data_IF_608140893121
#
_entry.id   IF_608140893121
#
_cell.length_a   1.000
_cell.length_b   1.000
_cell.length_c   1.000
_cell.angle_alpha   90.00
_cell.angle_beta   90.00
_cell.angle_gamma   90.00
#
_symmetry.space_group_name_H-M   'P 1'
#
loop_
_entity.id
_entity.type
_entity.pdbx_description
1 polymer ?
#
# COMPACT_ATOMS: atom_id res chain seq x y z
N UNK A 1 28.29 4.03 7.33
CA UNK A 1 27.59 4.45 5.82
C UNK A 1 26.93 5.41 5.84
N UNK A 2 27.26 6.22 5.04
CA UNK A 2 26.95 7.74 5.35
C UNK A 2 25.61 7.98 4.22
N UNK A 3 24.24 8.87 5.15
CA UNK A 3 22.92 8.65 3.91
C UNK A 3 23.14 10.00 3.58
N UNK A 4 23.04 10.42 2.51
CA UNK A 4 22.81 11.54 2.26
C UNK A 4 21.33 12.34 2.06
N UNK A 5 21.03 13.39 2.58
CA UNK A 5 19.63 13.84 2.62
C UNK A 5 19.38 14.50 1.36
N UNK A 6 17.61 14.20 0.89
CA UNK A 6 17.33 14.34 -0.23
C UNK A 6 16.48 15.90 0.43
N UNK A 7 16.76 16.50 1.26
CA UNK A 7 15.87 17.56 1.87
C UNK A 7 15.08 18.76 0.74
N UNK A 8 13.89 18.84 1.16
CA UNK A 8 13.55 20.46 0.23
C UNK A 8 14.19 21.29 1.14
N UNK A 9 15.18 22.04 0.12
CA UNK A 9 15.51 23.22 0.06
C UNK A 9 14.64 24.41 -0.20
N UNK A 10 13.83 24.66 -0.04
CA UNK A 10 13.04 25.81 0.43
C UNK A 10 13.21 26.64 1.45
N UNK A 11 14.62 27.81 1.11
CA UNK A 11 14.34 28.90 2.33
C UNK A 11 13.54 29.02 3.55
N UNK A 12 14.55 28.98 4.14
CA UNK A 12 14.32 29.02 6.07
C UNK A 12 12.90 29.46 6.40
N UNK A 13 11.91 29.08 7.00
CA UNK A 13 10.94 29.43 7.25
C UNK A 13 9.92 27.88 7.93
N UNK A 14 9.61 27.84 9.00
CA UNK A 14 9.09 26.44 9.26
C UNK A 14 7.67 26.33 8.41
N UNK A 15 7.46 25.42 7.58
CA UNK A 15 6.21 25.16 6.44
C UNK A 15 5.46 24.32 6.00
N UNK A 16 4.67 24.10 6.75
CA UNK A 16 3.45 22.91 7.24
C UNK A 16 3.11 22.74 5.23
N UNK A 17 3.25 21.57 4.99
CA UNK A 17 2.47 21.26 3.34
C UNK A 17 0.78 21.10 3.00
N UNK A 18 0.63 21.46 2.01
CA UNK A 18 -1.27 21.06 2.28
C UNK A 18 -1.67 20.57 1.85
N UNK A 19 -3.10 19.88 2.12
CA UNK A 19 -3.69 18.78 2.09
C UNK A 19 -5.45 19.67 1.48
N UNK A 20 -5.81 19.28 0.15
CA UNK A 20 -6.78 19.44 -0.30
C UNK A 20 -7.19 18.72 -1.29
N UNK A 21 -7.51 17.41 -1.11
CA UNK A 21 -8.67 16.03 -1.75
C UNK A 21 -9.51 15.74 -1.05
N UNK A 22 -11.00 15.99 -1.66
CA UNK A 22 -12.54 15.71 -0.93
C UNK A 22 -11.83 14.47 -1.22
N UNK A 23 -12.21 13.54 -0.45
CA UNK A 23 -12.23 11.90 -0.34
C UNK A 23 -13.38 11.39 0.80
N UNK A 24 -13.84 10.74 -0.12
CA UNK A 24 -15.80 9.91 0.44
C UNK A 24 -15.75 8.18 0.45
N UNK A 25 -15.73 8.34 2.02
CA UNK A 25 -15.74 6.66 1.88
C UNK A 25 -17.22 5.74 1.98
N UNK A 26 -17.07 5.26 0.63
CA UNK A 26 -17.77 3.84 0.71
C UNK A 26 -17.29 2.92 0.09
N UNK A 27 -16.93 1.42 1.25
CA UNK A 27 -16.61 0.21 0.49
C UNK A 27 -15.00 0.26 0.02
N UNK A 28 -13.85 0.30 0.44
CA UNK A 28 -11.90 0.11 0.03
C UNK A 28 -12.34 1.30 -1.17
N UNK A 29 -13.05 2.37 -1.31
CA UNK A 29 -12.61 3.11 -2.84
C UNK A 29 -12.39 4.46 -2.06
N UNK A 30 -11.93 5.26 -3.12
CA UNK A 30 -11.18 6.76 -2.83
C UNK A 30 -12.13 7.48 -3.49
N UNK A 31 -12.93 8.82 -3.54
CA UNK A 31 -13.19 9.82 -5.02
C UNK A 31 -12.66 11.00 -5.01
N UNK A 32 -11.91 11.44 -5.75
CA UNK A 32 -11.24 12.87 -6.09
C UNK A 32 -12.21 13.93 -5.61
N UNK A 33 -12.19 15.15 -5.20
CA UNK A 33 -12.35 16.11 -6.05
C UNK A 33 -11.14 17.64 -5.70
N UNK A 34 -11.53 18.60 -6.83
CA UNK A 34 -9.94 20.09 -7.07
C UNK A 34 -9.55 20.23 -5.46
N UNK A 35 -7.89 20.41 -5.99
CA UNK A 35 -7.17 21.67 -5.57
C UNK A 35 -6.95 22.91 -5.76
N UNK A 36 -6.58 23.39 -4.98
CA UNK A 36 -5.91 25.07 -4.61
C UNK A 36 -5.03 25.07 -3.68
N UNK A 37 -3.75 26.08 -3.63
CA UNK A 37 -2.82 25.88 -2.64
C UNK A 37 -3.23 27.38 -1.93
N UNK A 38 -2.83 27.48 -0.63
CA UNK A 38 -2.95 28.65 0.21
C UNK A 38 -2.11 28.31 1.21
N UNK A 39 -1.04 29.10 1.80
CA UNK A 39 -0.15 29.17 2.82
C UNK A 39 -1.02 29.14 4.54
N UNK A 40 -1.06 28.18 5.36
CA UNK A 40 -1.92 28.22 6.41
C UNK A 40 -3.30 27.95 6.07
N UNK A 41 -3.94 26.94 5.46
CA UNK A 41 -5.13 26.28 5.43
C UNK A 41 -5.14 25.28 6.21
N UNK A 42 -6.09 24.79 6.51
CA UNK A 42 -6.68 23.44 7.22
C UNK A 42 -7.32 22.74 6.21
N UNK A 43 -7.36 21.46 6.02
CA UNK A 43 -8.14 20.88 5.79
C UNK A 43 -8.81 19.69 6.84
N UNK A 44 -9.37 19.90 7.96
CA UNK A 44 -9.50 19.05 8.85
C UNK A 44 -11.04 17.88 8.75
N UNK A 45 -10.79 17.31 8.97
CA UNK A 45 -11.90 15.97 9.23
C UNK A 45 -13.31 16.70 9.78
N UNK A 46 -14.15 16.91 9.30
CA UNK A 46 -15.50 17.60 10.01
C UNK A 46 -16.54 16.96 9.59
N UNK A 47 -17.37 16.43 10.51
CA UNK A 47 -19.15 16.46 10.35
C UNK A 47 -19.71 17.31 9.79
N UNK A 48 -19.98 17.01 8.18
CA UNK A 48 -20.83 17.72 7.33
C UNK A 48 -20.88 16.99 6.10
N UNK A 49 -22.08 16.95 5.43
CA UNK A 49 -22.54 16.90 4.49
C UNK A 49 -22.07 16.81 3.39
N UNK A 50 -21.29 15.65 2.56
CA UNK A 50 -20.77 16.07 1.20
C UNK A 50 -20.91 14.64 0.68
N UNK A 51 -21.67 15.03 -0.43
CA UNK A 51 -22.21 14.11 -1.64
C UNK A 51 -22.71 12.98 -0.88
N UNK A 52 -23.91 12.84 0.03
CA UNK A 52 -24.71 12.29 0.48
C UNK A 52 -23.94 11.34 1.80
N UNK A 53 -23.07 11.89 2.48
CA UNK A 53 -22.52 11.29 3.39
C UNK A 53 -21.71 11.94 4.34
N UNK A 54 -22.24 11.86 5.36
CA UNK A 54 -21.83 12.31 6.87
C UNK A 54 -20.76 13.27 7.14
N UNK A 55 -19.31 13.17 6.84
CA UNK A 55 -18.02 13.39 6.82
C UNK A 55 -17.25 13.68 5.61
N UNK A 56 -16.69 14.31 6.16
CA UNK A 56 -15.40 15.29 5.07
C UNK A 56 -14.40 14.90 5.67
N UNK A 57 -13.16 14.56 4.58
CA UNK A 57 -11.67 14.35 5.18
C UNK A 57 -10.88 14.68 3.65
N UNK A 58 -9.66 14.27 4.18
CA UNK A 58 -8.56 14.21 2.66
C UNK A 58 -7.81 13.54 2.69
N UNK A 59 -6.72 13.55 1.56
CA UNK A 59 -5.98 12.68 1.30
C UNK A 59 -5.13 13.58 0.56
N UNK A 60 -3.53 13.58 0.64
CA UNK A 60 -2.75 13.76 -0.27
C UNK A 60 -1.58 12.76 -1.02
N UNK A 61 -1.66 13.11 -2.30
CA UNK A 61 -0.92 12.02 -3.50
C UNK A 61 0.38 12.93 -3.23
N UNK A 62 1.27 12.37 -4.07
CA UNK A 62 3.01 12.60 -4.84
C UNK A 62 2.74 12.04 -6.14
N UNK A 63 1.67 11.29 -6.18
CA UNK A 63 1.46 10.48 -7.54
C UNK A 63 1.64 11.04 -8.73
N UNK A 64 2.47 10.85 -9.76
CA UNK A 64 3.42 11.21 -11.12
C UNK A 64 3.77 12.38 -10.74
N UNK A 65 4.49 13.06 -9.20
CA UNK A 65 4.84 14.35 -9.10
C UNK A 65 6.28 13.79 -8.38
N UNK A 66 6.31 13.25 -7.41
CA UNK A 66 7.29 12.47 -6.72
C UNK A 66 7.33 11.03 -6.48
N UNK A 67 8.55 10.62 -6.84
CA UNK A 67 7.90 8.84 -6.86
C UNK A 67 9.55 8.12 -6.26
N UNK A 68 9.63 7.37 -5.73
CA UNK A 68 11.62 6.80 -5.23
C UNK A 68 11.43 4.99 -5.53
N UNK A 69 12.57 4.68 -5.99
CA UNK A 69 12.16 3.29 -5.36
C UNK A 69 13.19 2.98 -4.71
N UNK A 70 13.35 2.13 -3.41
CA UNK A 70 14.28 1.60 -2.65
C UNK A 70 14.50 2.87 -1.48
N UNK A 71 14.73 2.88 -0.29
CA UNK A 71 15.42 3.69 0.80
C UNK A 71 14.12 3.88 1.84
N UNK A 72 14.85 4.56 2.47
CA UNK A 72 13.89 4.55 3.76
C UNK A 72 12.70 5.95 3.62
N UNK A 73 11.50 6.04 4.60
CA UNK A 73 10.77 6.89 4.31
C UNK A 73 10.34 7.72 5.36
N UNK A 74 10.44 8.14 6.16
CA UNK A 74 9.45 8.72 7.39
C UNK A 74 8.93 9.90 7.62
N UNK A 75 7.86 9.64 8.18
CA UNK A 75 6.37 10.91 8.51
C UNK A 75 6.88 11.23 10.10
N UNK A 76 6.99 12.47 10.35
CA UNK A 76 6.90 12.97 11.15
C UNK A 76 5.39 13.95 11.67
N UNK A 77 4.00 12.51 12.53
CA UNK A 77 3.05 12.99 12.64
C UNK A 77 2.78 13.11 14.12
N UNK A 78 1.41 13.89 14.43
CA UNK A 78 0.60 13.63 15.81
C UNK A 78 -0.79 13.01 15.08
N UNK A 79 -1.13 12.56 16.06
CA UNK A 79 -2.60 11.52 15.73
C UNK A 79 -3.85 12.78 15.95
N UNK A 80 -4.68 12.74 15.63
CA UNK A 80 -6.22 13.32 15.41
C UNK A 80 -7.01 12.46 16.93
N UNK A 81 -7.15 13.66 18.09
CA UNK A 81 -8.13 13.16 19.07
C UNK A 81 -8.13 13.55 20.27
N UNK A 82 -8.72 13.81 21.33
CA UNK A 82 -8.38 13.82 22.59
C UNK A 82 -6.99 13.22 23.02
N UNK A 83 -7.03 11.85 23.27
CA UNK A 83 -6.13 11.25 23.81
C UNK A 83 -6.08 9.72 23.22
N UNK A 84 -5.37 8.82 23.56
CA UNK A 84 -5.32 6.94 23.35
C UNK A 84 -6.70 6.27 23.54
N UNK A 85 -7.90 7.26 23.88
CA UNK A 85 -8.85 6.29 24.00
C UNK A 85 -10.17 6.73 22.55
N UNK A 86 -9.43 7.88 21.89
CA UNK A 86 -10.19 8.08 20.30
C UNK A 86 -10.41 6.77 19.86
N UNK A 87 -11.62 6.34 19.24
CA UNK A 87 -11.93 5.24 18.35
C UNK A 87 -12.63 5.68 17.34
N UNK A 88 -12.28 5.39 16.02
CA UNK A 88 -13.29 5.75 14.81
C UNK A 88 -12.34 6.34 13.62
N UNK A 89 -11.02 7.06 14.06
CA UNK A 89 -10.18 7.62 13.01
C UNK A 89 -9.10 6.81 12.68
N UNK A 90 -8.51 6.45 11.11
CA UNK A 90 -8.22 5.68 10.51
C UNK A 90 -6.65 6.87 9.93
N UNK A 91 -6.31 7.74 10.45
CA UNK A 91 -4.88 8.21 9.78
C UNK A 91 -3.76 7.12 9.44
N UNK A 92 -3.13 7.77 8.09
CA UNK A 92 -2.85 6.84 7.12
C UNK A 92 -1.85 7.31 6.58
N UNK A 93 -0.77 6.77 6.21
CA UNK A 93 0.52 7.16 5.57
C UNK A 93 1.41 5.90 4.99
N UNK A 94 1.35 5.93 3.41
CA UNK A 94 1.47 4.53 2.43
C UNK A 94 2.21 5.31 1.14
N UNK A 95 2.17 4.13 0.64
CA UNK A 95 2.97 4.25 -0.58
C UNK A 95 2.43 3.35 -1.61
N UNK A 96 2.30 3.77 -2.95
CA UNK A 96 1.47 2.73 -4.04
C UNK A 96 2.31 3.35 -5.11
N UNK A 97 2.42 1.83 -6.06
CA UNK A 97 3.30 2.06 -7.26
C UNK A 97 2.21 2.82 -8.06
N UNK A 98 3.06 3.91 -8.68
CA UNK A 98 2.71 4.88 -9.86
C UNK A 98 1.98 4.45 -10.91
N UNK A 99 1.67 3.39 -11.14
CA UNK A 99 0.98 2.83 -12.53
C UNK A 99 -0.35 2.72 -12.01
N UNK A 100 -0.73 2.56 -10.50
CA UNK A 100 -2.34 3.03 -10.32
C UNK A 100 -1.90 4.46 -9.48
N UNK A 101 -3.53 5.09 -9.06
CA UNK A 101 -3.88 5.99 -8.25
C UNK A 101 -4.79 6.06 -7.41
N UNK A 102 -4.04 6.50 -6.47
CA UNK A 102 -5.66 6.72 -4.90
C UNK A 102 -6.22 7.33 -5.69
N UNK A 103 -7.55 6.43 -5.47
CA UNK A 103 -8.76 7.42 -6.40
C UNK A 103 -9.75 7.34 -7.87
N UNK A 104 -8.77 6.40 -7.99
CA UNK A 104 -9.11 5.95 -9.67
C UNK A 104 -9.04 4.57 -9.67
N UNK A 105 -10.07 3.83 -9.37
CA UNK A 105 -10.48 2.49 -9.40
C UNK A 105 -10.04 1.82 -10.90
N UNK A 106 -10.22 2.26 -11.71
CA UNK A 106 -9.88 1.79 -13.40
C UNK A 106 -8.40 1.53 -13.21
N UNK A 107 -7.60 2.71 -12.43
CA UNK A 107 -6.54 2.14 -12.52
C UNK A 107 -5.73 1.15 -11.77
N UNK A 108 -6.22 0.67 -10.57
CA UNK A 108 -6.14 -0.04 -9.73
C UNK A 108 -6.25 -1.82 -10.70
N UNK A 109 -7.43 -2.04 -11.36
CA UNK A 109 -7.87 -3.43 -11.82
C UNK A 109 -6.66 -3.93 -12.37
N UNK A 110 -6.19 -5.61 -11.65
CA UNK A 110 -4.71 -6.10 -12.57
C UNK A 110 -3.51 -5.32 -12.61
N UNK A 111 -3.75 -4.24 -11.70
CA UNK A 111 -2.44 -3.66 -10.91
C UNK A 111 -1.82 -3.99 -9.44
N UNK A 112 -2.75 -3.37 -8.72
CA UNK A 112 -2.88 -3.18 -7.22
C UNK A 112 -3.71 -4.95 -6.70
N UNK A 113 -2.68 -5.28 -5.75
CA UNK A 113 -1.64 -5.06 -5.25
C UNK A 113 -0.17 -5.60 -5.61
N UNK A 114 -0.80 -6.05 -6.87
CA UNK A 114 0.75 -7.09 -7.65
C UNK A 114 2.10 -6.41 -7.47
N UNK A 115 3.09 -7.53 -7.17
CA UNK A 115 4.52 -6.87 -6.93
C UNK A 115 5.19 -8.29 -7.47
N UNK A 116 5.12 -8.95 -8.64
CA UNK A 116 5.56 -9.85 -9.44
C UNK A 116 5.86 -10.03 -10.62
N UNK A 117 6.41 -10.80 -11.09
CA UNK A 117 7.59 -10.89 -12.67
C UNK A 117 7.86 -12.06 -12.92
N UNK A 118 6.71 -13.48 -12.37
CA UNK A 118 6.93 -14.51 -13.48
C UNK A 118 5.76 -14.77 -14.00
N UNK A 119 5.82 -15.57 -14.93
CA UNK A 119 4.85 -16.22 -16.05
C UNK A 119 4.43 -17.71 -15.24
N UNK A 120 3.53 -17.59 -14.86
CA UNK A 120 2.42 -19.02 -14.00
C UNK A 120 1.07 -18.15 -13.83
N UNK A 121 0.30 -19.52 -12.94
CA UNK A 121 -0.78 -19.03 -12.70
C UNK A 121 -1.55 -17.95 -11.94
N UNK A 122 -0.33 -17.30 -11.14
CA UNK A 122 -0.35 -16.10 -10.19
C UNK A 122 -1.08 -15.02 -11.09
N UNK A 123 -0.63 -15.18 -12.53
CA UNK A 123 -1.21 -13.99 -13.47
C UNK A 123 -2.39 -14.03 -13.98
N UNK A 124 -3.42 -15.08 -13.44
CA UNK A 124 -4.28 -15.45 -13.81
C UNK A 124 -5.44 -15.01 -13.37
N UNK A 125 -7.12 -14.70 -13.97
CA UNK A 125 -8.09 -13.99 -13.36
C UNK A 125 -8.33 -15.29 -11.97
N UNK A 126 -8.95 -15.02 -10.77
CA UNK A 126 -8.46 -15.53 -10.13
C UNK A 126 -7.63 -16.75 -9.34
N UNK A 127 -6.51 -16.53 -10.14
CA UNK A 127 -5.26 -17.64 -9.66
C UNK A 127 -5.93 -19.01 -10.26
N UNK A 128 -6.63 -18.90 -11.31
CA UNK A 128 -7.09 -20.18 -11.61
C UNK A 128 -7.09 -20.44 -13.65
N UNK A 129 -7.09 -21.95 -13.81
CA UNK A 129 -6.84 -22.32 -15.29
C UNK A 129 -7.45 -21.64 -15.78
N UNK A 130 -7.80 -21.57 -17.19
CA UNK A 130 -9.53 -21.38 -17.84
C UNK A 130 -10.39 -21.84 -17.30
N UNK A 131 -9.98 -23.68 -17.57
CA UNK A 131 -11.06 -24.51 -16.84
C UNK A 131 -11.39 -24.36 -15.77
N UNK A 132 -10.71 -23.23 -14.88
CA UNK A 132 -11.06 -22.81 -13.43
C UNK A 132 -11.77 -24.19 -12.33
N UNK A 133 -10.46 -24.96 -12.94
CA UNK A 133 -10.13 -26.17 -11.94
C UNK A 133 -8.70 -26.34 -10.81
N UNK A 134 -8.33 -25.13 -11.15
CA UNK A 134 -6.68 -25.65 -10.49
C UNK A 134 -6.45 -23.99 -10.57
N UNK A 135 -5.10 -24.00 -9.16
CA UNK A 135 -5.06 -24.68 -8.55
C UNK A 135 -5.98 -24.86 -7.11
N UNK A 136 -5.71 -26.46 -6.62
CA UNK A 136 -6.90 -26.72 -5.25
C UNK A 136 -6.74 -25.75 -4.91
N UNK A 137 -5.79 -24.96 -4.44
CA UNK A 137 -5.31 -23.83 -2.83
C UNK A 137 -6.34 -22.57 -3.59
N UNK A 138 -6.57 -22.36 -5.00
CA UNK A 138 -6.60 -21.07 -5.40
C UNK A 138 -8.81 -21.55 -5.51
N UNK A 139 -9.17 -22.50 -5.41
CA UNK A 139 -10.69 -23.12 -5.40
C UNK A 139 -10.92 -23.00 -4.07
N UNK A 140 -10.29 -23.19 -2.99
CA UNK A 140 -10.63 -23.06 -1.52
C UNK A 140 -9.51 -22.60 -0.85
N UNK A 141 -9.56 -21.75 0.09
CA UNK A 141 -9.19 -20.75 0.93
C UNK A 141 -9.87 -21.03 2.34
N UNK A 142 -9.53 -21.49 3.65
CA UNK A 142 -9.48 -21.85 5.31
C UNK A 142 -9.76 -20.32 5.68
N UNK A 143 -8.68 -19.56 5.06
CA UNK A 143 -8.59 -17.99 5.59
C UNK A 143 -9.14 -17.30 4.64
N UNK A 144 -9.68 -17.30 3.84
CA UNK A 144 -10.52 -16.92 2.47
C UNK A 144 -12.37 -16.56 3.47
N UNK A 145 -13.22 -15.73 3.04
CA UNK A 145 -14.18 -15.73 3.36
C UNK A 145 -15.35 -16.09 2.62
N UNK A 146 -16.61 -16.37 3.37
CA UNK A 146 -18.08 -16.91 2.68
C UNK A 146 -17.80 -15.75 1.64
N UNK A 147 -18.25 -14.50 2.03
CA UNK A 147 -18.54 -13.50 0.73
C UNK A 147 -17.56 -13.74 -0.52
N UNK A 148 -16.55 -14.26 -0.35
CA UNK A 148 -16.26 -14.55 -1.28
C UNK A 148 -15.73 -16.20 -1.70
N UNK A 149 -16.78 -16.74 -1.62
CA UNK A 149 -16.96 -18.11 -1.73
C UNK A 149 -15.76 -19.12 -1.19
N UNK A 150 -15.03 -18.85 -0.26
CA UNK A 150 -13.80 -19.44 0.21
C UNK A 150 -12.82 -19.39 -0.89
N UNK A 151 -12.93 -18.84 -1.82
CA UNK A 151 -12.06 -18.49 -3.00
C UNK A 151 -10.85 -17.49 -2.73
N UNK A 152 -9.39 -18.26 -3.35
CA UNK A 152 -8.58 -17.68 -2.84
C UNK A 152 -8.30 -15.99 -3.15
N UNK A 153 -8.50 -16.17 -4.53
CA UNK A 153 -8.49 -14.51 -5.45
C UNK A 153 -9.49 -14.78 -5.91
N UNK A 154 -9.87 -13.36 -6.03
CA UNK A 154 -11.22 -12.53 -6.57
C UNK A 154 -10.27 -11.37 -8.13
N UNK A 155 -9.35 -11.18 -7.87
CA UNK A 155 -8.01 -10.56 -8.43
C UNK A 155 -8.82 -11.28 -10.49
N UNK A 156 -8.55 -9.41 -11.30
CA UNK A 156 -8.84 -9.88 -11.96
C UNK A 156 -7.74 -10.86 -13.37
N UNK A 157 -6.34 -11.40 -12.46
CA UNK A 157 -4.74 -11.10 -13.25
C UNK A 157 -4.36 -10.46 -13.24
N UNK A 158 -2.80 -10.82 -13.30
CA UNK A 158 -2.22 -9.49 -13.18
C UNK A 158 -2.22 -8.67 -15.19
N UNK A 159 -2.57 -7.62 -15.19
CA UNK A 159 -2.82 -6.85 -16.38
C UNK A 159 -1.54 -6.98 -17.01
N UNK A 160 -0.72 -5.86 -16.54
CA UNK A 160 0.81 -5.96 -17.52
C UNK A 160 1.68 -7.35 -16.70
N UNK A 161 1.62 -8.61 -16.85
CA UNK A 161 2.41 -9.37 -16.48
C UNK A 161 3.21 -10.07 -16.83
N UNK A 162 4.67 -10.51 -16.68
CA UNK A 162 5.08 -11.18 -17.53
C UNK A 162 5.09 -12.18 -18.60
N UNK A 163 3.83 -12.38 -18.89
CA UNK A 163 2.99 -13.15 -19.55
C UNK A 163 2.53 -12.40 -20.41
N UNK A 164 2.78 -11.23 -21.12
CA UNK A 164 2.02 -10.48 -22.04
C UNK A 164 3.22 -10.64 -23.45
N UNK A 165 2.18 -10.93 -24.36
CA UNK A 165 2.65 -11.37 -25.71
C UNK A 165 3.02 -9.75 -26.20
N UNK A 166 4.07 -10.29 -27.15
CA UNK A 166 4.88 -9.07 -27.70
C UNK A 166 3.94 -8.08 -28.48
N UNK A 167 4.04 -6.97 -28.81
CA UNK A 167 3.27 -6.00 -29.26
C UNK A 167 2.09 -5.73 -28.72
N UNK A 168 1.84 -6.20 -26.96
CA UNK A 168 0.60 -5.56 -26.34
C UNK A 168 0.60 -4.40 -25.70
N UNK A 169 -0.25 -3.57 -25.18
CA UNK A 169 -0.01 -2.89 -24.76
C UNK A 169 0.83 -2.52 -22.92
N UNK A 170 1.60 -2.84 -22.74
CA UNK A 170 2.76 -2.99 -21.89
C UNK A 170 3.93 -2.17 -21.54
N UNK A 171 3.66 -1.01 -20.68
CA UNK A 171 5.35 -0.28 -20.38
C UNK A 171 6.36 -1.26 -20.27
N UNK A 172 7.58 -0.61 -20.55
CA UNK A 172 8.59 -1.19 -21.04
C UNK A 172 9.35 -1.45 -19.57
N UNK A 173 10.54 -1.59 -19.57
CA UNK A 173 11.85 -1.85 -20.66
C UNK A 173 11.40 -3.44 -21.75
N UNK A 174 10.47 -4.46 -21.11
CA UNK A 174 10.17 -5.45 -21.83
C UNK A 174 8.79 -5.90 -21.37
N UNK A 175 7.99 -6.39 -22.15
CA UNK A 175 6.68 -7.63 -21.98
C UNK A 175 6.79 -8.34 -21.07
N UNK A 176 8.05 -8.84 -21.09
CA UNK A 176 8.32 -9.91 -19.92
C UNK A 176 8.28 -10.06 -18.61
N UNK A 177 8.63 -8.62 -18.21
CA UNK A 177 9.00 -8.02 -16.83
C UNK A 177 7.05 -7.83 -16.33
N UNK A 178 7.10 -8.04 -15.33
CA UNK A 178 5.74 -8.42 -14.72
C UNK A 178 5.60 -6.99 -13.75
N UNK A 179 4.43 -6.04 -14.11
CA UNK A 179 4.12 -4.47 -13.53
C UNK A 179 3.28 -4.76 -12.63
N UNK A 180 3.40 -3.69 -11.65
CA UNK A 180 2.19 -3.87 -10.94
C UNK A 180 1.71 -2.34 -10.43
N UNK A 181 1.23 -2.02 -9.53
CA UNK A 181 0.63 -1.02 -8.18
C UNK A 181 1.37 -1.90 -6.83
N UNK A 182 2.32 -2.04 -6.49
CA UNK A 182 2.33 -2.48 -4.95
C UNK A 182 1.99 -1.49 -4.24
N UNK A 183 2.10 -1.89 -2.63
CA UNK A 183 1.48 -0.72 -1.31
C UNK A 183 2.35 -1.52 -0.34
N UNK A 184 3.37 -0.49 0.29
CA UNK A 184 3.51 -0.52 2.19
C UNK A 184 3.33 0.44 2.08
N UNK A 185 2.94 0.19 3.35
CA UNK A 185 2.53 0.67 4.63
C UNK A 185 3.04 1.71 5.66
N UNK A 186 3.48 2.69 5.82
CA UNK A 186 4.02 3.53 6.48
C UNK A 186 3.33 3.10 7.80
N UNK A 187 2.03 3.77 7.83
CA UNK A 187 1.54 3.54 8.89
C UNK A 187 -0.16 3.40 9.09
N UNK A 188 -0.93 2.70 9.40
CA UNK A 188 -2.73 2.58 9.40
C UNK A 188 -2.66 2.83 11.06
N UNK A 189 -3.02 3.43 11.63
CA UNK A 189 -3.20 3.76 12.87
C UNK A 189 -5.20 3.50 13.44
N UNK A 190 -5.15 2.44 14.14
CA UNK A 190 -6.07 2.13 14.84
C UNK A 190 -6.16 1.74 16.71
N UNK A 191 -7.22 1.72 16.94
CA UNK A 191 -7.58 1.69 18.07
C UNK A 191 -6.96 0.46 18.40
N UNK A 192 -6.43 -0.28 19.85
CA UNK A 192 -5.50 -1.44 19.87
C UNK A 192 -7.38 -2.32 20.06
N UNK A 193 -7.26 -3.37 19.48
CA UNK A 193 -8.34 -4.34 19.56
C UNK A 193 -7.77 -5.33 20.37
N UNK A 194 -7.01 -5.72 21.20
CA UNK A 194 -6.37 -6.47 22.15
C UNK A 194 -6.14 -5.72 23.83
N UNK A 195 -5.83 -4.83 23.57
CA UNK A 195 -6.02 -4.09 24.75
C UNK A 195 -7.12 -2.60 24.64
N UNK A 196 -7.51 -2.41 25.95
CA UNK A 196 -8.65 -1.27 26.29
C UNK A 196 -8.32 -0.04 26.06
N UNK A 197 -7.15 0.64 26.26
CA UNK A 197 -6.43 1.15 26.15
C UNK A 197 -5.12 1.58 25.18
N UNK A 198 -4.76 2.46 24.63
CA UNK A 198 -3.89 2.43 23.84
C UNK A 198 -4.05 2.11 22.09
N UNK A 199 -3.55 2.97 21.50
CA UNK A 199 -3.47 2.66 19.79
C UNK A 199 -2.71 1.78 19.80
N UNK A 200 -2.68 1.16 18.48
CA UNK A 200 -1.52 0.58 17.68
C UNK A 200 -1.65 1.09 16.35
N UNK A 201 -0.46 1.02 15.24
CA UNK A 201 -0.44 0.80 13.86
C UNK A 201 -0.52 -0.48 13.24
N UNK A 202 -0.90 -0.73 11.86
CA UNK A 202 -0.84 -1.60 11.31
C UNK A 202 0.84 -1.49 10.40
N UNK A 203 1.47 -1.81 10.39
CA UNK A 203 2.61 -1.35 9.66
C UNK A 203 2.91 -2.95 8.29
N UNK A 204 2.61 -2.32 7.34
CA UNK A 204 2.05 -3.47 6.18
C UNK A 204 2.62 -3.62 4.74
N UNK A 205 2.48 -4.81 4.07
CA UNK A 205 3.03 -4.37 2.49
C UNK A 205 2.19 -5.53 1.83
N UNK A 206 1.49 -5.60 1.11
CA UNK A 206 0.60 -6.01 0.67
C UNK A 206 1.34 -6.44 -0.98
N UNK A 207 0.60 -7.55 -1.14
CA UNK A 207 1.42 -8.30 -2.28
C UNK A 207 -0.04 -9.15 -2.84
N UNK A 208 0.30 -9.36 -4.37
CA UNK A 208 -0.66 -10.28 -5.16
C UNK A 208 0.53 -11.14 -6.32
N UNK A 209 0.60 -12.27 -6.77
CA UNK A 209 -0.35 -13.25 -6.12
C UNK A 209 -0.21 -13.80 -5.17
N UNK A 210 -1.16 -14.62 -4.38
CA UNK A 210 -1.45 -14.98 -2.96
C UNK A 210 -1.04 -16.38 -3.09
N UNK A 211 -0.46 -16.80 -1.60
CA UNK A 211 -0.13 -17.95 -1.52
C UNK A 211 -1.56 -18.84 -1.00
N UNK A 212 -1.33 -20.31 -0.86
CA UNK A 212 -2.11 -20.88 0.26
C UNK A 212 -2.58 -20.38 1.35
N UNK A 213 -3.98 -19.94 1.50
CA UNK A 213 -4.55 -19.17 2.91
C UNK A 213 -3.62 -17.86 3.22
N UNK A 214 -3.13 -17.84 2.16
CA UNK A 214 -2.25 -16.47 3.00
C UNK A 214 -1.33 -16.36 3.55
N UNK A 215 -0.49 -17.73 3.30
CA UNK A 215 0.60 -17.92 4.30
C UNK A 215 1.81 -17.01 3.86
N UNK A 216 2.83 -16.85 4.87
CA UNK A 216 3.87 -16.54 4.29
C UNK A 216 4.88 -16.80 5.48
N UNK A 217 6.11 -17.35 5.07
CA UNK A 217 7.55 -17.54 6.02
C UNK A 217 7.34 -16.48 6.76
N UNK A 218 7.33 -17.43 7.87
CA UNK A 218 7.68 -16.92 9.41
C UNK A 218 8.43 -17.69 10.36
N UNK A 219 9.08 -18.66 9.65
CA UNK A 219 9.41 -19.59 10.85
C UNK A 219 10.47 -19.27 11.27
N UNK A 220 11.13 -18.28 10.62
CA UNK A 220 12.77 -17.85 11.37
C UNK A 220 13.16 -16.18 10.66
N UNK A 221 13.62 -15.98 11.51
CA UNK A 221 13.98 -14.14 11.71
C UNK A 221 15.06 -13.70 10.43
N UNK A 222 15.34 -14.45 9.34
CA UNK A 222 15.80 -14.57 8.34
C UNK A 222 14.64 -13.76 7.44
N UNK A 223 13.71 -14.92 7.71
CA UNK A 223 12.37 -14.73 6.95
C UNK A 223 11.56 -13.25 7.65
N UNK A 224 10.86 -13.36 8.41
CA UNK A 224 10.34 -12.64 9.77
C UNK A 224 10.97 -12.20 11.01
N UNK A 225 11.32 -10.84 11.07
CA UNK A 225 11.94 -10.82 12.24
C UNK A 225 11.38 -9.69 13.01
N UNK A 226 10.99 -9.95 14.53
CA UNK A 226 10.42 -8.69 15.58
C UNK A 226 11.34 -8.45 16.35
N UNK A 227 11.73 -7.01 16.17
CA UNK A 227 13.04 -6.22 16.76
C UNK A 227 12.46 -6.23 17.91
N UNK A 228 11.11 -5.27 18.28
CA UNK A 228 10.71 -5.34 19.71
C UNK A 228 9.52 -5.69 20.35
N UNK A 229 9.70 -7.04 20.42
CA UNK A 229 8.77 -8.21 21.06
C UNK A 229 7.38 -7.40 22.03
N UNK A 230 7.92 -6.05 22.63
CA UNK A 230 7.18 -5.82 23.82
C UNK A 230 6.43 -4.88 23.64
N UNK A 231 6.38 -4.41 21.70
CA UNK A 231 6.18 -2.88 21.51
C UNK A 231 5.20 -3.79 20.05
N UNK A 232 5.55 -5.17 19.62
CA UNK A 232 5.51 -5.00 17.93
C UNK A 232 4.78 -6.42 18.42
N UNK A 233 4.22 -7.00 17.43
CA UNK A 233 3.51 -8.42 17.42
C UNK A 233 2.84 -8.67 16.15
N UNK A 234 2.66 -10.06 15.58
CA UNK A 234 2.51 -10.12 14.28
C UNK A 234 0.98 -9.91 13.88
N UNK A 235 0.22 -9.41 12.90
CA UNK A 235 -0.93 -8.93 13.29
C UNK A 235 -1.86 -11.01 12.12
N UNK A 236 -2.69 -11.08 13.03
CA UNK A 236 -3.61 -12.32 12.67
C UNK A 236 -4.56 -11.97 11.67
N UNK A 237 -4.58 -10.22 10.85
CA UNK A 237 -4.82 -10.51 9.73
C UNK A 237 -3.98 -10.60 8.49
N UNK A 238 -4.39 -11.81 7.82
CA UNK A 238 -3.09 -12.23 6.24
C UNK A 238 -3.51 -11.83 5.22
N UNK A 239 -4.64 -11.22 5.33
CA UNK A 239 -5.35 -10.63 3.43
C UNK A 239 -6.84 -11.25 3.42
N UNK A 240 -7.42 -11.04 1.86
CA UNK A 240 -8.78 -11.46 1.85
C UNK A 240 -8.54 -11.79 0.13
N UNK A 241 -9.51 -12.07 -0.20
CA UNK A 241 -9.53 -12.36 -2.17
C UNK A 241 -9.15 -10.89 -2.93
N UNK A 242 -9.00 -9.87 -2.46
CA UNK A 242 -8.35 -8.57 -3.31
C UNK A 242 -7.13 -8.61 -2.70
N UNK A 243 -6.43 -9.26 -1.76
CA UNK A 243 -4.99 -8.95 -0.83
C UNK A 243 -3.99 -9.95 -0.23
N UNK A 244 -3.28 -10.07 -0.12
CA UNK A 244 -2.17 -10.59 0.85
C UNK A 244 -1.53 -10.16 1.55
N UNK A 245 -1.82 -9.73 2.79
CA UNK A 245 -0.78 -8.66 3.65
C UNK A 245 0.35 -9.26 4.78
N UNK A 246 1.49 -9.04 4.68
CA UNK A 246 2.21 -9.54 5.75
C UNK A 246 2.55 -8.23 6.87
N UNK A 247 2.01 -8.18 8.21
CA UNK A 247 2.24 -7.19 8.66
C UNK A 247 2.24 -7.35 9.72
N UNK A 248 2.89 -6.48 10.94
CA UNK A 248 2.69 -6.27 12.11
C UNK A 248 2.53 -4.98 12.80
N UNK A 249 1.86 -5.32 13.86
CA UNK A 249 0.54 -4.30 14.74
C UNK A 249 1.89 -3.82 15.89
N UNK A 250 2.10 -2.79 15.71
CA UNK A 250 3.16 -1.78 16.99
C UNK A 250 1.92 -0.84 17.64
N UNK A 251 2.69 -0.87 19.08
CA UNK A 251 1.88 0.11 20.01
C UNK A 251 2.53 1.53 19.46
N UNK A 252 1.60 2.93 19.36
CA UNK A 252 2.27 4.12 19.64
C UNK A 252 1.74 4.83 21.02
N UNK A 253 2.70 5.78 20.83
CA UNK A 253 2.82 6.45 22.52
C UNK A 253 1.56 7.35 22.70
N UNK A 254 1.17 7.08 23.89
CA UNK A 254 -0.01 8.23 24.20
C UNK A 254 0.30 9.42 23.70
N UNK A 255 1.41 10.02 24.51
CA UNK A 255 1.77 11.53 24.18
C UNK A 255 1.73 12.07 22.53
N UNK A 256 1.40 11.37 21.78
CA UNK A 256 1.38 12.23 20.27
C UNK A 256 0.01 12.24 19.67
N UNK A 257 -1.12 12.41 20.67
CA UNK A 257 -2.14 12.77 20.12
C UNK A 257 -2.50 14.76 20.56
N UNK A 258 -3.80 14.64 19.26
CA UNK A 258 -3.13 16.34 19.82
C UNK A 258 -4.09 16.84 20.84
N UNK A 259 -4.85 16.29 21.85
CA UNK A 259 -5.27 16.64 23.34
C UNK A 259 -3.91 15.69 24.39
N UNK A 260 -3.67 14.81 23.63
CA UNK A 260 -2.34 14.41 24.81
C UNK A 260 -1.14 15.07 24.32
N UNK A 261 -0.07 15.65 25.25
CA UNK A 261 1.39 15.83 24.76
C UNK A 261 1.32 16.32 22.94
N UNK A 262 0.39 16.22 21.90
CA UNK A 262 0.67 16.62 21.11
C UNK A 262 2.52 16.59 20.53
N UNK A 263 2.78 15.17 20.72
CA UNK A 263 4.43 15.05 20.65
C UNK A 263 4.36 14.65 19.08
N UNK A 264 5.31 15.28 18.24
CA UNK A 264 5.65 14.33 17.02
C UNK A 264 6.67 13.23 16.95
N UNK A 265 5.54 12.05 16.48
CA UNK A 265 6.46 10.87 16.70
C UNK A 265 6.96 10.70 15.07
N UNK A 266 7.89 10.21 14.47
CA UNK A 266 8.40 9.95 13.38
C UNK A 266 8.24 8.10 13.50
N UNK A 267 7.58 7.77 12.31
CA UNK A 267 6.94 6.41 11.72
C UNK A 267 7.69 6.37 10.92
N UNK A 268 7.87 4.88 9.72
CA UNK A 268 8.92 5.02 8.77
C UNK A 268 9.16 3.59 8.67
N UNK A 269 9.46 3.52 7.61
CA UNK A 269 10.15 1.70 6.79
C UNK A 269 11.30 2.01 6.07
N UNK A 270 12.36 1.26 6.21
CA UNK A 270 13.29 0.84 4.56
C UNK A 270 12.87 0.00 4.51
N UNK A 271 12.74 -0.01 2.67
CA UNK A 271 12.87 -1.27 2.04
C UNK A 271 13.92 -1.38 1.01
N UNK A 272 14.39 -2.27 0.38
CA UNK A 272 15.08 -2.70 -0.31
C UNK A 272 14.70 -3.26 -1.73
N UNK A 273 14.83 -3.31 -2.43
CA UNK A 273 14.75 -4.18 -3.71
C UNK A 273 16.00 -4.33 -4.73
N UNK A 274 16.46 -5.16 -4.90
CA UNK A 274 17.67 -5.68 -5.62
C UNK A 274 17.25 -6.79 -7.09
N UNK A 275 16.53 -5.59 -8.18
CA UNK A 275 16.01 -6.29 -9.67
C UNK A 275 17.59 -7.42 -10.26
N UNK A 276 18.70 -7.03 -9.83
CA UNK A 276 19.49 -8.69 -9.79
C UNK A 276 19.29 -9.72 -8.72
N UNK A 277 18.77 -9.60 -7.69
CA UNK A 277 19.26 -10.56 -6.54
C UNK A 277 17.63 -10.34 -5.88
N UNK A 278 16.35 -10.57 -6.51
CA UNK A 278 15.13 -10.89 -5.83
C UNK A 278 15.28 -11.20 -4.20
N UNK A 279 16.17 -11.85 -3.71
CA UNK A 279 15.79 -12.21 -2.40
C UNK A 279 17.05 -11.74 -1.38
N UNK A 280 17.74 -10.69 -1.81
CA UNK A 280 18.13 -9.73 -0.86
C UNK A 280 17.14 -8.29 -0.32
N UNK A 281 15.93 -8.62 -0.99
CA UNK A 281 15.19 -7.80 -1.13
C UNK A 281 14.54 -7.75 0.41
N UNK A 282 13.81 -6.65 1.20
CA UNK A 282 13.55 -6.57 2.28
C UNK A 282 12.97 -5.51 2.71
N UNK A 283 11.92 -5.29 3.64
CA UNK A 283 11.35 -4.21 4.29
C UNK A 283 11.12 -4.29 5.78
N UNK A 284 11.75 -3.20 6.29
CA UNK A 284 11.83 -3.24 8.38
C UNK A 284 10.85 -1.72 8.06
N UNK A 285 10.39 -1.78 9.27
CA UNK A 285 9.55 -0.58 9.74
C UNK A 285 10.28 -0.37 11.22
N UNK A 286 9.56 1.25 11.12
CA UNK A 286 9.94 1.40 12.81
C UNK A 286 8.83 2.46 13.14
N UNK A 287 9.31 2.55 14.59
CA UNK A 287 8.30 3.70 15.30
C UNK A 287 9.09 4.37 16.14
N UNK A 288 9.10 5.52 16.29
CA UNK A 288 9.91 6.43 17.10
C UNK A 288 11.81 6.29 17.62
N UNK A 289 11.82 5.91 15.98
CA UNK A 289 13.49 5.37 16.34
C UNK A 289 14.05 4.10 16.39
N UNK A 290 12.66 3.16 16.58
CA UNK A 290 12.79 2.06 16.99
C UNK A 290 12.34 1.01 15.83
N UNK A 291 13.07 -0.02 15.65
CA UNK A 291 12.73 -1.05 14.36
C UNK A 291 11.30 -1.83 14.86
N UNK A 292 10.31 -1.89 14.65
CA UNK A 292 9.51 -3.06 14.80
C UNK A 292 9.45 -4.66 14.34
N UNK A 293 9.90 -4.54 12.84
CA UNK A 293 9.95 -5.88 12.51
C UNK A 293 10.32 -5.86 11.07
N UNK A 294 11.21 -6.99 10.90
CA UNK A 294 11.41 -6.51 9.26
C UNK A 294 10.46 -7.88 8.40
N UNK A 295 10.43 -7.80 7.29
CA UNK A 295 9.79 -8.50 6.27
C UNK A 295 10.85 -9.05 4.91
N UNK A 296 11.63 -10.14 5.10
CA UNK A 296 12.12 -10.35 3.64
C UNK A 296 11.82 -11.28 2.58
N UNK A 297 12.43 -10.74 1.53
CA UNK A 297 11.51 -11.31 0.37
C UNK A 297 11.62 -12.94 0.38
N UNK A 298 12.40 -13.72 1.50
CA UNK A 298 12.00 -15.15 1.55
C UNK A 298 10.87 -14.77 2.34
N UNK A 299 9.83 -14.44 2.89
CA UNK A 299 9.01 -14.16 3.52
C UNK A 299 8.09 -14.75 2.63
N UNK A 300 8.10 -13.85 1.44
CA UNK A 300 7.83 -14.09 0.06
C UNK A 300 7.44 -14.40 -0.74
N UNK A 301 8.08 -16.22 -0.40
CA UNK A 301 8.40 -17.38 -0.93
C UNK A 301 7.68 -18.03 -2.15
N UNK A 302 8.27 -18.74 -3.35
CA UNK A 302 7.21 -19.52 -4.20
C UNK A 302 6.11 -20.58 -3.40
N UNK A 303 5.33 -20.83 -3.23
CA UNK A 303 4.43 -21.71 -3.05
C UNK A 303 4.02 -22.71 -4.50
N UNK A 304 4.91 -23.48 -4.93
CA UNK A 304 4.63 -24.45 -6.17
C UNK A 304 4.74 -26.03 -5.68
N UNK A 305 4.56 -26.43 -4.46
CA UNK A 305 4.06 -27.55 -3.72
C UNK A 305 2.53 -28.49 -3.89
N UNK A 306 2.55 -29.59 -3.32
CA UNK A 306 1.05 -30.32 -3.28
C UNK A 306 0.79 -29.64 -2.60
N UNK A 307 -0.83 -29.08 -3.12
CA UNK A 307 -1.66 -28.50 -2.21
C UNK A 307 -1.43 -27.04 -2.28
N UNK A 308 0.37 -25.92 -2.77
CA UNK A 308 0.36 -25.00 -3.08
C UNK A 308 -0.84 -24.10 -4.06
N UNK A 309 -0.71 -22.99 -3.85
CA UNK A 309 -1.17 -21.99 -5.13
C UNK A 309 -1.10 -21.93 -6.44
N UNK A 310 0.80 -22.45 -6.91
CA UNK A 310 1.58 -23.04 -7.95
C UNK A 310 1.86 -21.13 -8.33
N UNK A 311 2.20 -20.42 -7.42
CA UNK A 311 2.87 -19.39 -6.99
C UNK A 311 3.89 -18.96 -7.17
N UNK A 312 5.12 -18.56 -8.21
CA UNK A 312 6.20 -18.36 -7.99
C UNK A 312 6.95 -17.49 -6.83
N UNK A 313 8.30 -16.81 -6.64
CA UNK A 313 8.77 -15.79 -5.68
C UNK A 313 7.94 -14.51 -5.72
N UNK A 314 7.17 -13.60 -5.11
CA UNK A 314 6.76 -12.37 -5.24
C UNK A 314 8.53 -11.50 -4.70
N UNK A 315 7.98 -10.12 -5.06
CA UNK A 315 8.84 -9.17 -5.10
C UNK A 315 8.91 -8.11 -4.27
N UNK A 316 9.88 -8.17 -3.41
CA UNK A 316 10.06 -6.80 -2.70
C UNK A 316 9.76 -5.51 -3.45
N UNK A 317 8.82 -4.38 -3.50
CA UNK A 317 8.27 -4.15 -4.59
C UNK A 317 9.79 -3.07 -5.61
N UNK A 318 9.38 -3.19 -6.87
CA UNK A 318 10.55 -2.45 -7.11
C UNK A 318 10.09 -1.63 -8.20
N UNK A 319 9.26 -0.98 -8.29
CA UNK A 319 8.34 -0.05 -8.86
C UNK A 319 8.15 1.41 -8.38
N UNK A 320 8.37 2.07 -8.97
CA UNK A 320 8.70 3.62 -8.39
C UNK A 320 7.22 3.82 -7.87
N UNK A 321 7.45 4.26 -6.22
CA UNK A 321 6.32 4.32 -5.59
C UNK A 321 5.90 5.51 -5.12
N UNK A 322 5.03 5.72 -5.30
CA UNK A 322 4.30 7.61 -4.68
C UNK A 322 3.98 7.60 -3.38
N UNK A 323 4.04 8.31 -2.48
CA UNK A 323 3.27 8.69 -1.39
C UNK A 323 1.94 9.05 -1.62
N UNK A 324 1.06 8.64 -0.01
CA UNK A 324 0.01 9.11 -0.25
C UNK A 324 -0.20 8.98 1.41
N UNK A 325 -1.22 10.35 2.09
CA UNK A 325 -1.01 10.78 3.36
C UNK A 325 -2.95 10.83 3.42
N UNK A 326 -3.28 10.57 4.12
CA UNK A 326 -4.83 10.29 4.31
C UNK A 326 -5.10 10.60 6.17
N UNK A 327 -6.42 10.69 6.19
CA UNK A 327 -6.97 10.79 7.28
C UNK A 327 -8.73 9.98 6.98
N UNK A 328 -8.82 8.63 7.31
CA UNK A 328 -10.18 8.14 7.36
C UNK A 328 -10.80 7.72 8.63
N UNK A 329 -12.08 7.32 8.24
CA UNK A 329 -12.92 6.91 9.15
C UNK A 329 -14.05 5.65 8.30
N UNK A 330 -14.22 4.31 8.89
CA UNK A 330 -14.81 3.30 8.77
C UNK A 330 -15.26 2.60 9.37
N UNK A 331 -16.49 1.67 9.39
CA UNK A 331 -16.37 0.45 10.22
C UNK A 331 -16.05 -0.58 9.65
N UNK A 332 -15.43 -0.81 8.68
CA UNK A 332 -14.53 -1.88 7.76
C UNK A 332 -13.14 -2.25 8.31
N UNK A 333 -12.67 -0.70 9.58
CA UNK A 333 -11.21 -0.70 10.03
C UNK A 333 -11.30 -1.43 11.77
N UNK A 334 -12.38 -0.17 11.71
CA UNK A 334 -12.55 -0.21 13.20
C UNK A 334 -14.07 -0.02 13.40
N UNK A 335 -14.09 -0.60 15.02
CA UNK A 335 -15.76 0.20 15.37
C UNK A 335 -15.10 1.82 15.38
N UNK A 336 -16.57 2.64 15.10
CA UNK A 336 -16.44 3.99 15.56
C UNK A 336 -17.23 4.46 16.45
N UNK A 337 -16.82 4.91 17.63
CA UNK A 337 -17.22 5.53 18.91
C UNK A 337 -17.13 7.27 18.98
N UNK A 338 -17.94 7.87 18.01
CA UNK A 338 -18.17 8.84 18.37
C UNK A 338 -18.31 9.66 19.56
N UNK A 339 -18.65 9.27 20.57
CA UNK A 339 -18.42 10.00 21.87
C UNK A 339 -17.14 10.00 22.59
N UNK A 340 -15.89 9.24 21.70
CA UNK A 340 -14.31 9.48 22.10
C UNK A 340 -13.43 10.41 21.21
N UNK A 341 -14.34 10.89 20.10
CA UNK A 341 -13.74 11.50 18.95
C UNK A 341 -14.01 13.24 19.35
N UNK A 342 -13.54 14.24 18.73
CA UNK A 342 -13.55 15.29 18.83
C UNK A 342 -13.33 15.72 17.16
N UNK A 343 -14.19 16.89 16.71
CA UNK A 343 -14.24 17.17 15.84
C UNK A 343 -14.20 18.89 15.57
N UNK A 344 -13.58 19.89 14.91
CA UNK A 344 -12.74 19.33 13.62
C UNK A 344 -11.92 18.19 14.09
N UNK A 345 -11.51 17.09 13.48
CA UNK A 345 -9.78 16.64 13.24
C UNK A 345 -9.07 16.93 12.74
N UNK A 346 -7.91 16.68 13.02
CA UNK A 346 -6.61 16.90 12.29
C UNK A 346 -5.66 15.69 12.43
N UNK A 347 -4.86 15.26 11.82
CA UNK A 347 -3.33 14.52 11.24
C UNK A 347 -2.41 15.72 10.91
N UNK A 348 -1.32 16.14 12.21
CA UNK A 348 -0.66 17.21 11.70
C UNK A 348 0.66 16.27 11.47
N UNK A 349 1.15 16.76 10.13
CA UNK A 349 2.32 16.43 9.73
C UNK A 349 3.04 17.42 9.54
N UNK A 350 4.77 17.69 10.26
CA UNK A 350 5.45 18.02 10.99
C UNK A 350 6.61 18.12 8.92
N UNK A 351 7.06 16.45 8.63
CA UNK A 351 7.55 16.60 7.73
C UNK A 351 7.23 15.12 6.83
N UNK A 352 7.20 15.15 5.77
CA UNK A 352 8.03 13.71 5.13
C UNK A 352 9.29 13.88 4.54
N UNK A 353 9.85 12.63 4.70
CA UNK A 353 11.08 12.98 4.19
C UNK A 353 11.69 11.14 3.65
N UNK A 354 12.17 11.27 2.92
CA UNK A 354 12.88 10.14 1.73
C UNK A 354 14.34 9.95 1.45
N UNK A 355 14.80 9.42 2.21
CA UNK A 355 16.47 9.02 1.79
C UNK A 355 17.23 7.92 0.97
N UNK A 356 17.81 7.45 0.65
CA UNK A 356 18.57 6.63 -0.59
C UNK A 356 19.87 6.80 -0.33
N UNK A 357 20.55 5.38 -0.40
CA UNK A 357 21.87 5.35 0.27
C UNK A 357 22.41 5.63 -1.05
N UNK A 358 23.56 6.29 -0.86
CA UNK A 358 24.80 6.50 -1.92
C UNK A 358 24.90 5.46 -2.98
N UNK A 359 25.09 5.95 -4.04
CA UNK A 359 24.91 5.16 -4.97
C UNK A 359 23.90 4.10 -5.94
N UNK A 360 22.52 4.08 -4.75
CA UNK A 360 21.93 3.97 -5.31
C UNK A 360 19.92 4.85 -5.29
N UNK A 361 20.13 6.01 -5.76
CA UNK A 361 19.28 6.94 -5.82
C UNK A 361 18.52 7.08 -6.93
N UNK A 362 17.53 6.49 -6.55
CA UNK A 362 16.46 6.81 -8.11
C UNK A 362 15.08 7.35 -7.79
N UNK A 363 15.14 8.80 -8.30
CA UNK A 363 14.15 9.58 -7.66
C UNK A 363 13.35 10.00 -8.96
N UNK A 364 12.32 9.71 -9.25
CA UNK A 364 11.27 10.06 -10.30
C UNK A 364 10.15 8.92 -10.56
N UNK A 365 9.19 9.75 -11.13
CA UNK A 365 7.81 8.56 -11.50
C UNK A 365 8.35 7.60 -12.93
N UNK A 366 9.46 8.03 -13.66
CA UNK A 366 9.57 7.40 -15.11
C UNK A 366 10.77 6.69 -15.70
N UNK A 367 11.55 5.89 -14.39
CA UNK A 367 12.85 5.57 -14.13
C UNK A 367 13.34 4.46 -15.96
N UNK A 368 13.93 4.27 -16.04
CA UNK A 368 14.10 3.85 -17.62
C UNK A 368 13.96 2.24 -17.59
N UNK A 369 14.01 1.54 -16.42
CA UNK A 369 14.18 -0.23 -16.05
C UNK A 369 12.65 -0.11 -15.27
N UNK A 370 11.91 0.77 -15.28
CA UNK A 370 10.68 0.96 -14.78
C UNK A 370 9.63 1.83 -15.24
N UNK A 371 9.55 2.22 -16.45
CA UNK A 371 8.60 3.30 -17.10
C UNK A 371 7.29 3.19 -17.05
N UNK A 372 6.46 4.72 -16.95
CA UNK A 372 5.36 4.65 -16.96
C UNK A 372 4.53 6.23 -17.42
N UNK A 373 5.51 6.68 -17.73
CA UNK A 373 5.40 7.74 -18.00
C UNK A 373 4.16 7.88 -19.59
N UNK A 374 4.32 7.08 -20.63
CA UNK A 374 3.88 7.14 -21.52
C UNK A 374 2.56 5.87 -21.74
N UNK A 375 2.51 4.93 -20.53
CA UNK A 375 1.27 4.07 -20.35
C UNK A 375 0.04 5.05 -19.62
N UNK A 376 1.16 5.77 -18.69
CA UNK A 376 -0.13 6.52 -17.94
C UNK A 376 -0.84 7.60 -19.17
N UNK A 377 -0.10 8.24 -20.02
CA UNK A 377 -0.83 9.21 -20.69
C UNK A 377 -1.39 8.81 -22.05
N UNK A 378 -1.05 7.29 -22.33
CA UNK A 378 -1.97 6.75 -23.46
C UNK A 378 -3.45 6.69 -22.76
N UNK A 379 -3.10 6.65 -21.37
CA UNK A 379 -4.16 5.83 -20.48
C UNK A 379 -5.05 6.93 -19.91
N UNK A 380 -5.15 8.17 -19.98
CA UNK A 380 -5.17 9.35 -18.90
C UNK A 380 -6.05 9.36 -18.40
N UNK A 381 -7.67 9.15 -19.40
CA UNK A 381 -8.71 9.08 -18.56
C UNK A 381 -8.94 7.94 -17.67
N UNK A 382 -8.46 7.01 -17.33
CA UNK A 382 -8.78 5.68 -16.20
C UNK A 382 -7.85 6.87 -15.03
N UNK A 383 -6.69 7.28 -15.27
CA UNK A 383 -5.97 8.62 -14.09
C UNK A 383 -6.86 9.36 -13.62
N UNK A 384 -7.85 10.31 -14.36
CA UNK A 384 -8.57 11.48 -14.57
C UNK A 384 -9.69 11.67 -14.41
N UNK A 385 -10.33 9.95 -14.74
CA UNK A 385 -11.79 10.33 -14.26
C UNK A 385 -12.39 9.12 -13.15
N UNK A 386 -12.87 9.76 -11.98
CA UNK A 386 -12.95 9.29 -11.26
C UNK A 386 -14.16 8.32 -11.30
N UNK A 387 -15.01 8.46 -12.22
CA UNK A 387 -16.34 7.63 -12.63
C UNK A 387 -16.30 6.51 -13.54
N UNK A 388 -15.04 6.52 -13.56
CA UNK A 388 -14.76 5.61 -14.76
C UNK A 388 -13.50 3.81 -13.32
N UNK A 389 -14.36 3.21 -13.67
CA UNK A 389 -14.26 2.18 -12.22
C UNK A 389 -13.55 0.68 -12.68
N UNK A 390 -13.17 0.45 -14.37
CA UNK A 390 -12.91 -0.77 -14.46
C UNK A 390 -11.97 -0.37 -15.58
N UNK A 391 -10.74 -1.45 -16.25
CA UNK A 391 -9.99 -1.06 -16.87
C UNK A 391 -11.05 -0.63 -18.39
N UNK A 392 -11.04 0.02 -19.43
CA UNK A 392 -11.76 0.06 -20.51
C UNK A 392 -10.81 -0.15 -21.69
N UNK A 393 -9.75 -0.30 -21.44
CA UNK A 393 -8.75 -0.97 -23.10
C UNK A 393 -8.27 -2.06 -22.99
N UNK A 394 -7.76 -2.59 -24.14
CA UNK A 394 -7.30 -4.08 -24.40
C UNK A 394 -6.26 -4.59 -23.35
N UNK A 395 -6.85 -5.23 -22.83
CA UNK A 395 -5.29 -6.09 -21.90
C UNK A 395 -4.38 -6.59 -22.52
N UNK A 396 -3.36 -6.73 -22.19
CA UNK A 396 -2.53 -7.68 -22.67
C UNK A 396 -2.80 -9.43 -23.04
N UNK A 397 -2.73 -9.79 -23.84
CA UNK A 397 -2.67 -10.88 -23.79
C UNK A 397 -2.01 -11.96 -23.34
N UNK A 398 -2.37 -12.90 -22.66
CA UNK A 398 -1.59 -13.65 -21.23
C UNK A 398 -1.23 -15.06 -22.20
N UNK A 399 -0.08 -14.96 -22.42
CA UNK A 399 0.41 -16.40 -23.77
C UNK A 399 -0.03 -18.07 -22.65
N UNK A 400 0.08 -17.67 -21.58
CA UNK A 400 0.40 -18.83 -20.83
C UNK A 400 -1.58 -19.50 -20.24
N UNK A 401 -2.33 -18.03 -20.28
CA UNK A 401 -3.81 -18.59 -19.95
C UNK A 401 -4.24 -19.03 -21.56
N UNK A 402 -3.91 -18.21 -22.19
CA UNK A 402 -4.93 -18.33 -23.99
C UNK A 402 -4.37 -19.25 -24.60
N UNK A 403 -2.98 -20.40 -24.17
CA UNK A 403 -2.96 -20.86 -25.08
C UNK A 403 -1.74 -20.38 -26.20
N UNK A 404 -1.02 -19.43 -26.32
CA UNK A 404 -0.42 -18.85 -27.35
C UNK A 404 -0.42 -17.21 -27.46
N UNK A 405 0.26 -16.52 -27.92
CA UNK A 405 0.02 -15.43 -28.57
C UNK A 405 -0.28 -15.63 -30.18
#
# INVERSE_FOLDING_TARGET
>A
MGWHDASFAGVGLSSYFRLRLFYLFFSSFFLPWLISFIIGSTAPFTAADNHLLDYRSGMLQSWNKFCFSSGYIEVSVVLPGPDENTQGYWPGAWTMGNLARPGYPATTDGMWPYTYSECDVGTFPNQTTKDKLGPEAALHSDFSREKYNFELSWLSGQRLSACSCPGSDHPGPSVTKGRGAPEIDIFEAEKDKDNVIGHVVSQSAQFAPFTHDYLYGNASTSQWEVFEPDMTRPNSYRGSAVQQAVSGIVKLPSDMFQGSGKVFKKIGFEYWANPSNAQEGYITWQVDGKQSHRVSATAVGPDQGPGGSGVGQRLIPEEPMSIVLNLGMSQNWQKIDLSTMQFPAEMLVDYVRVYQRKGAMNVGCNPPDYPTADYINNHKDAYENVNTTTWNWVKPKNRLYEGGC
#
